data_IF_738391125490
#
_entry.id   IF_738391125490
#
_cell.length_a   1.000
_cell.length_b   1.000
_cell.length_c   1.000
_cell.angle_alpha   90.00
_cell.angle_beta   90.00
_cell.angle_gamma   90.00
#
_symmetry.space_group_name_H-M   'P 1'
#
loop_
_entity.id
_entity.type
_entity.pdbx_description
1 polymer ?
#
# COMPACT_ATOMS: atom_id res chain seq x y z
N UNK A 1 -25.91 -22.02 34.53
CA UNK A 1 -25.28 -21.06 33.87
C UNK A 1 -23.89 -20.45 34.29
N UNK A 2 -23.32 -21.00 32.70
CA UNK A 2 -22.07 -20.80 32.57
C UNK A 2 -21.39 -19.43 31.67
N UNK A 3 -21.47 -18.28 32.24
CA UNK A 3 -20.70 -17.27 31.73
C UNK A 3 -19.26 -17.29 30.91
N UNK A 4 -19.33 -17.88 29.60
CA UNK A 4 -18.36 -17.33 28.99
C UNK A 4 -17.90 -16.38 28.95
N UNK A 5 -17.05 -15.30 29.51
CA UNK A 5 -16.35 -13.78 29.09
C UNK A 5 -15.58 -14.53 28.13
N UNK A 6 -16.20 -14.18 26.78
CA UNK A 6 -15.54 -13.73 25.52
C UNK A 6 -14.50 -12.99 25.80
N UNK A 7 -13.35 -12.84 25.98
CA UNK A 7 -12.59 -11.80 25.85
C UNK A 7 -13.24 -11.27 24.71
N UNK A 8 -13.14 -9.64 23.66
CA UNK A 8 -13.14 -9.21 22.66
C UNK A 8 -12.12 -9.38 22.01
N UNK A 9 -10.94 -10.75 22.04
CA UNK A 9 -10.17 -10.76 21.15
C UNK A 9 -10.66 -10.06 19.81
N UNK A 10 -10.18 -9.33 19.17
CA UNK A 10 -10.23 -8.63 17.93
C UNK A 10 -9.55 -9.72 16.76
N UNK A 11 -10.44 -11.18 16.84
CA UNK A 11 -10.38 -12.27 16.10
C UNK A 11 -11.07 -11.62 14.51
N UNK A 12 -10.07 -11.01 14.08
CA UNK A 12 -10.42 -10.70 12.19
C UNK A 12 -10.44 -11.97 11.63
N UNK A 13 -11.55 -12.24 10.77
CA UNK A 13 -11.81 -13.21 9.98
C UNK A 13 -10.29 -12.87 8.61
N UNK A 14 -9.48 -14.44 8.55
CA UNK A 14 -8.82 -14.61 7.69
C UNK A 14 -8.82 -13.75 6.58
N UNK A 15 -10.13 -13.14 5.69
CA UNK A 15 -10.22 -12.40 4.87
C UNK A 15 -9.95 -10.82 5.33
N UNK A 16 -10.12 -10.35 6.41
CA UNK A 16 -10.18 -9.27 7.11
C UNK A 16 -8.43 -8.98 7.42
N UNK A 17 -8.11 -9.73 8.26
CA UNK A 17 -6.09 -9.71 8.20
C UNK A 17 -5.47 -9.41 7.15
N UNK A 18 -5.73 -10.31 6.14
CA UNK A 18 -5.40 -10.29 4.64
C UNK A 18 -5.04 -8.95 4.11
N UNK A 19 -6.65 -8.71 4.42
CA UNK A 19 -6.68 -6.82 3.74
C UNK A 19 -6.21 -5.64 4.31
N UNK A 20 -6.09 -5.97 5.56
CA UNK A 20 -5.96 -4.76 6.35
C UNK A 20 -4.01 -5.11 6.15
N UNK A 21 -3.37 -6.36 5.93
CA UNK A 21 -1.78 -6.11 5.47
C UNK A 21 -1.82 -5.82 4.08
N UNK A 22 -2.90 -5.81 2.87
CA UNK A 22 -2.51 -5.47 2.05
C UNK A 22 -2.56 -4.26 2.13
N UNK A 23 -3.65 -3.40 2.73
CA UNK A 23 -3.78 -1.75 2.94
C UNK A 23 -1.95 -1.33 3.65
N UNK A 24 -1.99 -1.62 4.59
CA UNK A 24 -1.43 -1.50 5.10
C UNK A 24 0.49 -1.45 4.52
N UNK A 25 0.72 -2.78 3.48
CA UNK A 25 1.61 -2.74 3.22
C UNK A 25 2.04 -1.92 1.66
N UNK A 26 0.56 -2.28 0.61
CA UNK A 26 0.74 -2.10 -1.03
C UNK A 26 0.27 -0.39 -0.73
N UNK A 27 -0.89 -0.12 0.36
CA UNK A 27 -1.42 1.38 0.48
C UNK A 27 -0.51 2.09 1.30
N UNK A 28 -0.44 1.98 2.48
CA UNK A 28 0.09 3.19 2.99
C UNK A 28 1.80 3.00 3.25
N UNK A 29 2.21 2.11 3.52
CA UNK A 29 3.71 1.92 3.24
C UNK A 29 4.14 2.22 1.96
N UNK A 30 3.66 2.26 0.65
CA UNK A 30 3.81 2.58 -0.55
C UNK A 30 4.02 3.78 -0.30
N UNK A 31 3.00 4.40 -0.02
CA UNK A 31 2.61 6.28 -0.30
C UNK A 31 3.65 6.75 0.73
N UNK A 32 3.57 6.31 1.96
CA UNK A 32 4.71 7.00 2.61
C UNK A 32 6.03 6.74 2.21
N UNK A 33 6.40 5.53 2.15
CA UNK A 33 7.99 5.94 1.22
C UNK A 33 8.14 6.53 -0.17
N UNK A 34 7.11 5.94 -0.46
CA UNK A 34 7.19 7.25 -2.08
C UNK A 34 7.33 8.22 -2.13
N UNK A 35 6.90 9.26 -0.88
CA UNK A 35 6.75 10.58 -0.62
C UNK A 35 7.81 11.10 0.32
N UNK A 36 8.06 10.18 0.54
CA UNK A 36 9.73 10.82 1.41
C UNK A 36 10.67 10.16 0.59
N UNK A 37 10.88 9.50 -0.50
CA UNK A 37 11.49 9.43 -1.75
C UNK A 37 11.56 10.49 -2.59
N UNK A 38 10.55 11.05 -3.20
CA UNK A 38 10.37 12.42 -3.89
C UNK A 38 10.85 13.16 -3.15
N UNK A 39 10.57 13.53 -2.14
CA UNK A 39 11.67 14.67 -1.28
C UNK A 39 12.70 14.58 -1.23
N UNK A 40 13.83 13.31 -1.20
CA UNK A 40 14.76 13.51 -1.24
C UNK A 40 16.02 13.03 -2.61
N UNK A 41 16.90 14.19 -2.76
CA UNK A 41 17.85 14.45 -3.74
C UNK A 41 18.14 12.87 -3.92
N UNK A 42 18.04 12.07 -5.30
CA UNK A 42 18.89 11.04 -5.62
C UNK A 42 17.49 9.85 -5.58
N UNK A 43 16.66 9.99 -5.07
CA UNK A 43 15.56 8.98 -5.18
C UNK A 43 14.40 9.35 -6.55
N UNK A 44 14.58 8.56 -7.51
CA UNK A 44 13.65 8.68 -8.73
C UNK A 44 12.29 7.73 -8.54
N UNK A 45 11.31 8.25 -8.56
CA UNK A 45 9.93 7.73 -8.45
C UNK A 45 9.84 6.44 -9.87
N UNK A 46 10.25 5.16 -9.77
CA UNK A 46 10.09 4.47 -10.89
C UNK A 46 8.96 3.42 -11.18
N UNK A 47 7.51 4.42 -10.39
CA UNK A 47 6.38 3.77 -10.81
C UNK A 47 5.97 4.36 -12.01
N UNK A 48 5.14 3.80 -13.38
CA UNK A 48 5.25 4.74 -14.67
C UNK A 48 4.03 5.83 -14.78
N UNK A 49 3.36 5.28 -13.77
CA UNK A 49 1.71 6.13 -13.79
C UNK A 49 1.89 7.36 -12.96
N UNK A 50 2.53 7.15 -11.81
CA UNK A 50 3.15 8.48 -11.05
C UNK A 50 4.50 9.19 -11.56
N UNK A 51 5.15 8.59 -11.80
CA UNK A 51 6.30 9.72 -12.92
C UNK A 51 5.67 10.28 -14.36
N UNK A 52 4.72 9.30 -14.72
CA UNK A 52 3.91 10.03 -15.72
C UNK A 52 3.03 11.18 -15.45
N UNK A 53 2.45 11.28 -14.31
CA UNK A 53 1.30 12.54 -14.11
C UNK A 53 2.55 13.43 -13.78
N UNK A 54 3.76 13.34 -12.56
CA UNK A 54 4.91 14.25 -11.97
C UNK A 54 5.33 15.31 -13.51
N UNK A 55 6.02 14.21 -14.59
CA UNK A 55 6.43 14.96 -15.37
C UNK A 55 5.26 15.82 -16.37
N UNK A 56 3.79 15.55 -16.96
CA UNK A 56 2.82 16.05 -17.44
C UNK A 56 2.20 16.88 -16.35
N UNK A 57 2.66 17.02 -15.76
CA UNK A 57 1.58 18.05 -15.18
C UNK A 57 2.16 19.03 -14.22
N UNK A 58 3.95 19.16 -13.98
CA UNK A 58 4.66 19.43 -13.54
C UNK A 58 4.82 19.79 -11.82
N UNK A 59 3.90 18.03 -11.37
CA UNK A 59 3.49 18.38 -9.68
C UNK A 59 4.50 18.97 -9.16
N UNK A 60 4.14 19.62 -7.74
CA UNK A 60 4.50 19.92 -6.91
C UNK A 60 4.49 19.03 -5.37
N UNK A 61 5.17 19.23 -4.34
CA UNK A 61 5.48 17.83 -3.41
C UNK A 61 4.22 17.53 -2.87
N UNK A 62 3.02 18.50 -2.79
CA UNK A 62 1.85 17.80 -2.59
C UNK A 62 0.77 17.23 -3.16
N UNK A 63 0.77 18.08 -4.56
CA UNK A 63 0.34 17.69 -5.82
C UNK A 63 0.56 16.03 -5.95
N UNK A 64 1.74 15.64 -5.58
CA UNK A 64 2.49 14.37 -6.29
C UNK A 64 2.11 13.39 -5.11
N UNK A 65 2.05 13.87 -3.80
CA UNK A 65 1.33 13.33 -2.80
C UNK A 65 -0.03 12.60 -2.84
N UNK A 66 -0.94 14.03 -3.38
CA UNK A 66 -2.01 13.19 -3.69
C UNK A 66 -2.30 12.83 -5.11
N UNK A 67 -1.75 12.67 -5.12
CA UNK A 67 -1.92 12.01 -7.22
C UNK A 67 -1.07 10.67 -6.49
N UNK A 68 -0.35 10.17 -5.52
CA UNK A 68 0.36 9.23 -5.07
C UNK A 68 -0.81 8.14 -4.31
N UNK A 69 -1.08 8.95 -3.84
CA UNK A 69 -3.01 8.33 -2.77
C UNK A 69 -4.07 8.02 -3.56
N UNK A 70 -4.29 9.00 -4.78
CA UNK A 70 -5.30 8.70 -5.84
C UNK A 70 -5.08 7.48 -6.53
N UNK A 71 -4.19 7.35 -6.84
CA UNK A 71 -3.50 5.94 -8.04
C UNK A 71 -3.92 5.02 -7.32
N UNK A 72 -3.00 4.68 -5.88
CA UNK A 72 -3.15 3.79 -5.09
C UNK A 72 -4.89 3.71 -4.64
N UNK A 73 -5.12 4.40 -4.30
CA UNK A 73 -6.91 4.38 -3.60
C UNK A 73 -7.68 3.60 -5.15
N UNK A 74 -7.41 4.29 -6.41
CA UNK A 74 -8.42 3.76 -7.38
C UNK A 74 -8.16 2.10 -7.68
N UNK A 75 -6.59 1.88 -7.45
CA UNK A 75 -6.23 0.90 -7.57
C UNK A 75 -6.66 -0.76 -6.42
N UNK A 76 -6.70 -0.09 -5.10
CA UNK A 76 -7.17 -0.50 -4.45
C UNK A 76 -8.66 -0.64 -4.35
N UNK A 77 -9.48 0.15 -4.52
CA UNK A 77 -10.80 -0.09 -5.03
C UNK A 77 -11.04 -1.00 -6.28
N UNK A 78 -10.14 -0.23 -6.92
CA UNK A 78 -10.39 -1.83 -8.40
C UNK A 78 -10.28 -3.20 -7.81
N UNK A 79 -9.36 -3.46 -6.93
CA UNK A 79 -9.38 -4.83 -6.52
C UNK A 79 -10.16 -5.26 -5.94
N UNK A 80 -10.38 -4.09 -4.91
CA UNK A 80 -11.72 -4.34 -3.92
C UNK A 80 -13.39 -4.93 -4.85
N UNK A 81 -13.36 -4.05 -6.08
CA UNK A 81 -14.71 -3.89 -6.78
C UNK A 81 -14.54 -6.00 -7.17
N UNK A 82 -12.69 -5.86 -7.72
CA UNK A 82 -13.15 -7.56 -8.17
C UNK A 82 -13.02 -8.41 -6.65
N UNK A 83 -12.54 -8.42 -5.71
CA UNK A 83 -12.78 -9.14 -4.40
C UNK A 83 -14.12 -9.30 -4.57
N UNK A 84 -15.19 -8.22 -4.11
CA UNK A 84 -16.98 -8.61 -4.44
C UNK A 84 -17.45 -9.53 -5.22
N UNK A 85 -16.84 -9.29 -6.43
CA UNK A 85 -17.45 -10.73 -7.37
C UNK A 85 -16.91 -11.72 -7.58
N UNK A 86 -15.63 -11.78 -6.78
CA UNK A 86 -15.08 -13.62 -7.15
C UNK A 86 -15.54 -14.52 -5.54
N UNK A 87 -16.58 -15.61 -6.37
CA UNK A 87 -16.90 -16.55 -5.35
C UNK A 87 -15.40 -17.04 -4.53
N UNK A 88 -16.22 -17.34 -2.89
CA UNK A 88 -15.79 -17.87 -2.02
C UNK A 88 -14.76 -19.24 -2.96
N UNK A 89 -13.69 -19.84 -2.61
CA UNK A 89 -12.44 -18.98 -1.81
C UNK A 89 -11.74 -18.33 -2.72
N UNK A 90 -11.63 -18.54 -3.76
CA UNK A 90 -11.20 -17.55 -4.75
C UNK A 90 -10.66 -15.69 -4.78
N UNK A 91 -11.71 -15.20 -3.85
CA UNK A 91 -11.62 -13.96 -3.75
C UNK A 91 -10.02 -14.02 -2.60
N UNK A 92 -10.10 -14.69 -1.89
CA UNK A 92 -8.87 -14.51 -1.06
C UNK A 92 -7.54 -14.13 -1.58
N UNK A 93 -7.57 -14.84 -2.87
CA UNK A 93 -6.00 -14.26 -3.49
C UNK A 93 -6.21 -12.94 -4.15
N UNK A 94 -6.94 -11.94 -3.72
CA UNK A 94 -6.99 -10.60 -4.17
C UNK A 94 -6.34 -9.85 -3.35
N UNK A 95 -6.42 -9.64 -1.96
CA UNK A 95 -6.03 -9.40 -0.83
C UNK A 95 -4.62 -10.14 -0.35
N UNK A 96 -4.83 -11.03 -0.59
CA UNK A 96 -3.30 -12.13 -0.74
C UNK A 96 -1.96 -11.34 -1.54
N UNK A 97 -2.76 -11.45 -3.11
CA UNK A 97 -1.44 -11.18 -4.15
C UNK A 97 -1.18 -9.60 -3.63
N UNK A 98 -2.13 -8.50 -3.19
CA UNK A 98 -1.64 -7.22 -2.76
C UNK A 98 -0.65 -7.60 -1.62
N UNK A 99 -0.88 -8.27 -0.67
CA UNK A 99 -0.28 -8.21 0.25
C UNK A 99 1.19 -8.77 -0.35
N UNK A 100 1.64 -9.95 -1.06
CA UNK A 100 2.55 -10.44 -1.28
C UNK A 100 3.38 -9.66 -2.13
N UNK A 101 2.88 -8.51 -3.10
CA UNK A 101 3.56 -7.74 -3.68
C UNK A 101 3.67 -6.33 -2.49
N UNK A 102 3.05 -5.60 -1.83
CA UNK A 102 3.25 -4.99 -1.19
C UNK A 102 4.51 -4.72 0.00
N UNK A 103 4.83 -5.92 0.34
CA UNK A 103 5.92 -6.38 1.53
C UNK A 103 6.83 -5.88 1.20
N UNK A 104 7.59 -6.71 -0.41
CA UNK A 104 8.44 -6.83 -0.96
C UNK A 104 8.95 -5.19 -0.84
N UNK A 105 8.02 -4.65 -1.82
CA UNK A 105 7.97 -3.24 -2.38
C UNK A 105 8.30 -1.94 -1.09
N UNK A 106 7.75 -2.03 -0.06
CA UNK A 106 7.72 -1.33 0.95
C UNK A 106 9.30 -1.77 1.78
N UNK A 107 9.62 -2.78 1.89
CA UNK A 107 10.82 -3.37 2.11
C UNK A 107 11.81 -2.70 0.96
N UNK A 108 11.74 -2.74 -0.04
CA UNK A 108 12.66 -2.31 -1.14
C UNK A 108 13.05 -0.32 -1.05
N UNK A 109 11.04 0.13 -0.83
CA UNK A 109 11.66 1.00 -0.60
C UNK A 109 12.29 2.10 0.32
N UNK A 110 11.93 0.98 1.37
CA UNK A 110 12.50 1.52 3.09
C UNK A 110 13.98 1.06 3.28
N UNK A 111 14.41 -0.01 2.24
CA UNK A 111 15.77 0.18 1.73
C UNK A 111 16.56 1.01 1.79
N UNK A 112 15.91 1.77 0.23
CA UNK A 112 16.66 2.79 -0.25
C UNK A 112 16.56 4.54 0.20
N UNK A 113 15.41 4.62 0.93
CA UNK A 113 15.25 5.42 1.89
C UNK A 113 16.27 5.69 3.02
N UNK A 114 16.07 4.79 3.62
CA UNK A 114 17.33 4.33 5.07
C UNK A 114 18.69 4.51 4.05
N UNK A 115 19.07 4.14 2.95
CA UNK A 115 20.36 3.92 2.11
C UNK A 115 20.83 5.55 2.11
N UNK A 116 20.20 6.59 1.73
CA UNK A 116 20.47 7.62 1.41
C UNK A 116 20.01 8.18 2.16
N UNK A 117 19.40 8.10 3.35
CA UNK A 117 19.60 8.90 5.21
C UNK A 117 20.53 8.58 5.79
N UNK A 118 21.27 7.84 5.39
CA UNK A 118 22.69 7.67 6.39
C UNK A 118 23.93 8.56 5.55
N UNK A 119 24.26 9.81 6.49
CA UNK A 119 25.22 10.34 6.22
C UNK A 119 26.59 10.04 6.58
N UNK A 120 27.44 9.86 5.41
CA UNK A 120 29.10 9.24 5.41
C UNK A 120 29.36 10.21 7.36
#
# INVERSE_FOLDING_TARGET
MHLRLISPSIELSPDRSIWVTAILFYGVGDVVTTSIGVGMEGLTETGPLLAFLIEQYDLDLVATFVAAVGVKAAFLGGCYAVWMRLPRPQCVSVPLGLALVGIPVTAWNLYHVISLARPF
#
